data_IF_499570182132
#
_entry.id   IF_499570182132
#
_cell.length_a   1.000
_cell.length_b   1.000
_cell.length_c   1.000
_cell.angle_alpha   90.00
_cell.angle_beta   90.00
_cell.angle_gamma   90.00
#
_symmetry.space_group_name_H-M   'P 1'
#
loop_
_entity.id
_entity.type
_entity.pdbx_description
1 polymer ?
#
# COMPACT_ATOMS: atom_id res chain seq x y z
N UNK A 1 -18.28 16.71 17.65
CA UNK A 1 -16.85 16.92 18.07
C UNK A 1 -16.42 15.73 16.88
N UNK A 2 -14.97 16.62 16.04
CA UNK A 2 -14.47 15.87 15.39
C UNK A 2 -13.25 15.16 16.05
N UNK A 3 -12.97 13.33 16.21
CA UNK A 3 -11.99 12.82 17.01
C UNK A 3 -10.75 13.05 15.93
N UNK A 4 -9.79 12.79 16.16
CA UNK A 4 -8.47 12.64 15.59
C UNK A 4 -8.08 11.52 14.35
N UNK A 5 -9.10 10.67 14.76
CA UNK A 5 -9.21 9.41 13.49
C UNK A 5 -10.20 9.88 12.24
N UNK A 6 -11.18 10.77 12.49
CA UNK A 6 -12.09 11.67 11.73
C UNK A 6 -11.29 12.57 10.83
N UNK A 7 -10.62 13.22 11.81
CA UNK A 7 -9.68 14.08 11.05
C UNK A 7 -8.42 13.74 9.91
N UNK A 8 -8.06 12.72 10.95
CA UNK A 8 -7.01 11.96 9.74
C UNK A 8 -7.11 11.46 8.79
N UNK A 9 -8.51 11.01 8.63
CA UNK A 9 -9.19 9.66 7.58
C UNK A 9 -9.47 11.17 6.57
N UNK A 10 -10.40 12.25 7.00
CA UNK A 10 -10.26 13.43 6.05
C UNK A 10 -8.96 14.22 4.90
N UNK A 11 -7.60 14.38 5.89
CA UNK A 11 -6.44 14.45 5.35
C UNK A 11 -6.28 13.66 4.46
N UNK A 12 -6.39 12.50 4.42
CA UNK A 12 -5.31 11.29 3.89
C UNK A 12 -6.06 11.11 2.23
N UNK A 13 -8.15 11.22 2.76
CA UNK A 13 -8.54 11.26 1.51
C UNK A 13 -8.14 12.37 0.97
N UNK A 14 -8.36 13.42 1.36
CA UNK A 14 -8.03 14.95 0.52
C UNK A 14 -6.51 14.41 -0.37
N UNK A 15 -5.51 14.13 0.68
CA UNK A 15 -4.06 14.37 -0.09
C UNK A 15 -4.18 12.90 -1.17
N UNK A 16 -5.03 11.89 -1.14
CA UNK A 16 -5.11 10.80 -2.84
C UNK A 16 -6.15 11.55 -3.96
N UNK A 17 -6.69 12.35 -3.64
CA UNK A 17 -7.59 13.36 -4.27
C UNK A 17 -6.77 14.49 -5.17
N UNK A 18 -5.70 15.26 -4.37
CA UNK A 18 -4.79 15.67 -4.43
C UNK A 18 -3.50 15.79 -5.36
N UNK A 19 -3.54 14.00 -4.98
CA UNK A 19 -2.29 13.19 -5.70
C UNK A 19 -0.92 13.50 -5.52
N UNK A 20 -0.98 13.48 -4.13
CA UNK A 20 0.36 13.77 -3.38
C UNK A 20 1.40 12.38 -3.76
N UNK A 21 2.61 12.80 -3.87
CA UNK A 21 3.64 11.76 -3.95
C UNK A 21 3.57 10.54 -2.69
N UNK A 22 2.99 10.60 -2.03
CA UNK A 22 2.60 8.96 -1.21
C UNK A 22 1.52 8.22 -1.18
N UNK A 23 0.75 8.79 -2.29
CA UNK A 23 -0.61 8.64 -2.66
C UNK A 23 -0.25 7.73 -3.71
N UNK A 24 1.08 7.69 -4.96
CA UNK A 24 1.11 7.31 -5.64
C UNK A 24 0.79 6.03 -5.98
N UNK A 25 0.12 5.21 -6.53
CA UNK A 25 0.22 3.97 -6.57
C UNK A 25 1.00 2.74 -7.62
N UNK A 26 0.97 1.71 -7.45
CA UNK A 26 2.25 0.81 -8.35
C UNK A 26 1.96 0.96 -10.06
N UNK A 27 3.02 1.34 -10.82
CA UNK A 27 3.12 1.01 -12.00
C UNK A 27 2.97 -0.09 -12.20
N UNK A 28 2.55 -0.43 -13.96
CA UNK A 28 2.66 -1.53 -14.70
C UNK A 28 3.95 -1.95 -14.92
N UNK A 29 5.41 -1.52 -15.06
CA UNK A 29 6.79 -2.03 -15.19
C UNK A 29 6.91 -2.21 -13.70
N UNK A 30 6.49 -2.15 -12.47
CA UNK A 30 6.87 -2.41 -11.33
C UNK A 30 6.31 -3.66 -11.08
N UNK A 31 5.47 -4.80 -11.72
CA UNK A 31 4.83 -5.92 -11.67
C UNK A 31 5.48 -7.10 -12.51
N UNK A 32 6.81 -6.49 -13.50
CA UNK A 32 7.47 -7.58 -14.01
C UNK A 32 8.35 -8.02 -13.06
N UNK A 33 8.63 -6.99 -11.80
CA UNK A 33 9.83 -7.92 -10.95
C UNK A 33 9.22 -7.36 -9.51
N UNK A 34 8.18 -7.51 -8.91
CA UNK A 34 7.11 -6.96 -7.53
C UNK A 34 8.23 -7.12 -6.63
N UNK A 35 8.92 -8.07 -6.40
CA UNK A 35 10.32 -8.33 -5.01
C UNK A 35 11.05 -7.16 -5.52
N UNK A 36 11.71 -7.10 -6.66
CA UNK A 36 12.37 -5.74 -6.22
C UNK A 36 12.19 -4.60 -6.39
N UNK A 37 10.99 -4.35 -7.06
CA UNK A 37 10.17 -3.04 -6.62
C UNK A 37 10.26 -2.90 -5.21
N UNK A 38 9.72 -3.72 -4.43
CA UNK A 38 9.42 -3.65 -3.03
C UNK A 38 10.74 -3.57 -2.11
N UNK A 39 11.95 -4.48 -2.67
CA UNK A 39 12.91 -4.93 -1.67
C UNK A 39 14.16 -3.95 -1.61
N UNK A 40 14.24 -2.43 -2.89
CA UNK A 40 15.51 -2.48 -2.79
C UNK A 40 16.48 -1.66 -2.17
N UNK A 41 15.94 -2.05 -0.49
CA UNK A 41 17.07 -1.84 0.55
C UNK A 41 17.14 -3.21 0.69
N UNK A 42 17.20 -4.42 0.06
CA UNK A 42 17.54 -5.75 0.31
C UNK A 42 17.02 -6.01 2.22
N UNK A 43 15.57 -5.32 2.58
CA UNK A 43 15.44 -5.75 3.73
C UNK A 43 14.82 -7.51 3.96
N UNK A 44 14.17 -7.95 2.82
CA UNK A 44 13.22 -8.85 3.06
C UNK A 44 14.34 -9.94 2.33
N UNK A 45 14.35 -11.05 3.76
CA UNK A 45 14.83 -12.12 3.25
C UNK A 45 14.09 -13.56 2.45
N UNK A 46 14.55 -13.50 1.19
CA UNK A 46 13.85 -14.85 0.35
C UNK A 46 12.32 -14.07 -0.07
N UNK A 47 11.91 -15.71 -0.67
CA UNK A 47 10.81 -14.66 -1.32
C UNK A 47 9.24 -14.76 -0.17
N UNK A 48 8.01 -14.27 -0.86
CA UNK A 48 6.80 -13.58 -0.24
C UNK A 48 5.34 -15.16 -1.04
N UNK A 49 5.79 -15.99 -1.30
CA UNK A 49 5.23 -17.13 -1.75
C UNK A 49 4.42 -17.89 -0.61
N UNK A 50 2.64 -17.42 -0.59
CA UNK A 50 2.09 -18.05 0.19
C UNK A 50 2.29 -17.50 2.04
N UNK A 51 3.03 -16.59 2.24
CA UNK A 51 3.15 -15.47 3.29
C UNK A 51 1.59 -14.88 3.67
N UNK A 52 1.78 -15.07 4.82
CA UNK A 52 0.21 -13.74 5.31
C UNK A 52 0.93 -12.38 6.13
N UNK A 53 0.82 -11.15 4.75
CA UNK A 53 1.09 -10.26 4.68
C UNK A 53 0.19 -9.34 5.28
N UNK A 54 0.80 -8.07 6.43
CA UNK A 54 -0.63 -7.23 6.84
C UNK A 54 0.07 -5.87 6.53
N UNK A 55 -0.46 -5.12 5.90
CA UNK A 55 -0.20 -3.67 5.57
C UNK A 55 -0.62 -2.94 6.34
N UNK A 56 -0.64 -2.25 7.43
CA UNK A 56 -1.39 -1.45 8.61
C UNK A 56 -0.80 0.28 8.32
N UNK A 57 -1.80 0.61 7.95
CA UNK A 57 -2.09 2.23 7.73
C UNK A 57 -1.38 2.00 5.73
N UNK A 58 -1.26 1.25 5.46
CA UNK A 58 -0.49 0.74 4.06
C UNK A 58 -1.43 1.08 3.00
N UNK A 59 -2.78 1.19 2.77
CA UNK A 59 -2.99 1.27 1.23
C UNK A 59 -2.83 2.54 0.65
N UNK A 60 -2.87 2.69 -0.92
CA UNK A 60 -2.82 3.42 -1.44
C UNK A 60 -2.22 2.57 -2.84
N UNK A 61 -2.69 1.48 -3.11
CA UNK A 61 -2.17 0.80 -4.49
C UNK A 61 -0.53 0.42 -4.76
N UNK A 62 0.29 0.85 -3.95
CA UNK A 62 1.69 0.80 -4.01
C UNK A 62 2.21 -1.20 -3.61
N UNK A 63 2.24 -0.71 -2.49
CA UNK A 63 3.13 -1.90 -1.52
C UNK A 63 2.31 -3.02 -1.73
N UNK A 64 0.47 -2.57 -1.32
CA UNK A 64 -0.01 -3.96 -1.04
C UNK A 64 0.01 -5.16 -2.38
N UNK A 65 -0.61 -4.38 -3.75
CA UNK A 65 -0.25 -5.26 -4.92
C UNK A 65 0.46 -5.63 -5.45
N UNK A 66 1.95 -4.76 -4.74
CA UNK A 66 2.96 -5.59 -5.25
C UNK A 66 3.63 -6.96 -4.20
N UNK A 67 3.31 -6.99 -2.97
CA UNK A 67 3.42 -7.81 -1.93
C UNK A 67 2.51 -9.18 -3.03
N UNK A 68 1.54 -8.73 -3.04
CA UNK A 68 0.15 -9.68 -3.80
C UNK A 68 0.92 -10.71 -5.02
N UNK A 69 1.27 -9.49 -6.01
CA UNK A 69 2.06 -10.10 -7.28
C UNK A 69 3.16 -11.00 -6.83
N UNK A 70 4.04 -10.47 -5.62
CA UNK A 70 5.29 -11.25 -5.53
C UNK A 70 4.72 -12.85 -4.53
N UNK A 71 3.62 -13.13 -4.57
CA UNK A 71 2.68 -14.13 -4.25
C UNK A 71 2.24 -14.22 -2.72
N UNK A 72 2.39 -13.38 -2.15
CA UNK A 72 1.70 -13.07 -0.90
C UNK A 72 0.64 -13.07 -0.76
N UNK A 73 -0.17 -13.41 0.21
CA UNK A 73 -1.51 -13.36 1.15
C UNK A 73 -1.37 -12.11 1.57
N UNK A 74 -2.12 -10.72 0.77
CA UNK A 74 -2.16 -9.74 1.52
C UNK A 74 -3.81 -9.23 2.41
N UNK A 75 -3.12 -8.64 3.11
CA UNK A 75 -4.23 -7.92 4.39
C UNK A 75 -4.06 -6.42 4.61
N UNK A 76 -4.50 -5.46 4.03
CA UNK A 76 -4.90 -4.08 3.93
C UNK A 76 -5.19 -3.37 5.06
N UNK A 77 -5.21 -3.08 5.88
CA UNK A 77 -6.05 -1.84 7.01
C UNK A 77 -5.37 -0.55 7.14
N UNK A 78 -6.45 -0.17 6.75
CA UNK A 78 -6.31 1.59 6.56
C UNK A 78 -7.40 2.51 6.63
N UNK A 79 -7.11 3.54 7.39
CA UNK A 79 -8.09 4.74 8.03
C UNK A 79 -8.70 5.70 7.38
N UNK A 80 -8.32 5.70 5.92
CA UNK A 80 -8.81 6.40 5.06
C UNK A 80 -9.26 5.28 3.72
N UNK A 81 -10.71 5.61 3.18
CA UNK A 81 -11.52 4.63 2.20
C UNK A 81 -10.80 5.06 0.73
N UNK A 82 -10.42 6.16 1.07
CA UNK A 82 -9.48 6.20 -0.77
C UNK A 82 -8.75 6.05 -0.94
N UNK A 83 -7.49 5.72 0.44
CA UNK A 83 -6.46 4.74 0.20
C UNK A 83 -6.61 3.38 -0.57
N UNK A 84 -7.42 2.92 0.29
CA UNK A 84 -8.33 1.56 0.52
C UNK A 84 -8.59 1.17 -1.11
N UNK A 85 -9.70 2.36 -1.78
CA UNK A 85 -10.14 1.99 -2.74
C UNK A 85 -8.81 2.25 -4.16
N UNK A 86 -7.78 2.24 -3.59
CA UNK A 86 -6.33 2.66 -4.63
C UNK A 86 -5.78 0.90 -4.38
N UNK A 87 -6.06 0.33 -4.12
CA UNK A 87 -5.74 -1.41 -3.49
C UNK A 87 -6.30 -2.45 -4.45
#
# INVERSE_FOLDING_TARGET
>A
MEIAQDHNRRVWDERVRQGLLHTRTARDDEFADPLKAINGWSWLDGGLDGKHVLCLAGGGGLQAPLYAAAGAKVTVVDTSPEMLEQD
#
